data_IF_995267491363
#
_entry.id   IF_995267491363
#
_cell.length_a   1.000
_cell.length_b   1.000
_cell.length_c   1.000
_cell.angle_alpha   90.00
_cell.angle_beta   90.00
_cell.angle_gamma   90.00
#
_symmetry.space_group_name_H-M   'P 1'
#
loop_
_entity.id
_entity.type
_entity.pdbx_description
1 polymer ?
#
# COMPACT_ATOMS: atom_id res chain seq x y z
N UNK A 1 -32.44 -0.76 -40.27
CA UNK A 1 -31.91 0.82 -39.44
C UNK A 1 -31.23 -0.06 -38.39
N UNK A 2 -29.36 0.67 -38.31
CA UNK A 2 -28.39 -0.61 -37.71
C UNK A 2 -28.63 -0.64 -35.75
N UNK A 3 -28.77 -2.41 -35.36
CA UNK A 3 -28.45 -2.51 -34.41
C UNK A 3 -27.58 -1.70 -33.46
N UNK A 4 -27.90 -0.94 -32.65
CA UNK A 4 -27.46 -0.27 -31.29
C UNK A 4 -26.70 -1.48 -30.28
N UNK A 5 -25.81 -2.16 -30.90
CA UNK A 5 -24.89 -3.04 -29.67
C UNK A 5 -24.75 -2.05 -29.25
N UNK A 6 -24.82 -1.60 -27.70
CA UNK A 6 -24.09 -1.37 -26.15
C UNK A 6 -22.76 -1.99 -26.66
N UNK A 7 -22.08 -1.43 -26.84
CA UNK A 7 -20.58 -1.86 -26.87
C UNK A 7 -20.17 -1.83 -25.36
N UNK A 8 -20.56 -3.02 -24.91
CA UNK A 8 -19.64 -3.14 -23.42
C UNK A 8 -18.55 -2.60 -23.23
N UNK A 9 -17.97 -1.55 -22.57
CA UNK A 9 -17.13 -0.64 -22.59
C UNK A 9 -15.89 -1.67 -21.54
N UNK A 10 -15.04 -2.37 -22.27
CA UNK A 10 -13.82 -3.02 -21.22
C UNK A 10 -13.67 -2.51 -19.51
N UNK A 11 -13.92 -3.39 -19.18
CA UNK A 11 -13.96 -3.17 -17.44
C UNK A 11 -13.01 -2.55 -17.45
N UNK A 12 -13.20 -1.31 -16.51
CA UNK A 12 -12.52 -0.11 -16.30
C UNK A 12 -11.82 -0.78 -14.98
N UNK A 13 -11.71 -2.06 -14.37
CA UNK A 13 -11.47 -2.52 -13.05
C UNK A 13 -9.69 -2.69 -13.22
N UNK A 14 -9.40 -1.71 -13.07
CA UNK A 14 -7.86 -1.48 -12.46
C UNK A 14 -6.73 -1.59 -14.09
N UNK A 15 -6.83 -0.41 -14.51
CA UNK A 15 -5.60 0.32 -15.41
C UNK A 15 -4.62 0.56 -14.21
N UNK A 16 -3.80 -0.34 -14.15
CA UNK A 16 -2.02 -0.47 -14.12
C UNK A 16 -1.30 0.09 -14.61
N UNK A 17 -1.81 1.97 -14.58
CA UNK A 17 -0.92 2.44 -16.03
C UNK A 17 0.37 3.13 -14.86
N UNK A 18 1.06 3.68 -15.59
CA UNK A 18 2.56 4.20 -14.96
C UNK A 18 2.16 5.68 -13.92
N UNK A 19 1.31 6.47 -13.83
CA UNK A 19 1.01 7.33 -13.09
C UNK A 19 0.46 6.35 -12.07
N UNK A 20 -0.62 5.50 -11.72
CA UNK A 20 -0.69 4.60 -10.60
C UNK A 20 0.65 4.26 -10.10
N UNK A 21 1.45 3.65 -10.45
CA UNK A 21 2.66 3.03 -10.03
C UNK A 21 3.33 4.23 -9.69
N UNK A 22 4.03 5.57 -9.84
CA UNK A 22 4.64 6.79 -9.75
C UNK A 22 3.41 7.03 -8.32
N UNK A 23 2.46 6.71 -8.40
CA UNK A 23 1.43 7.43 -7.17
C UNK A 23 2.04 6.46 -5.80
N UNK A 24 2.39 4.84 -6.10
CA UNK A 24 2.24 4.29 -5.25
C UNK A 24 4.06 4.05 -4.48
N UNK A 25 4.88 4.67 -5.92
CA UNK A 25 5.79 4.87 -5.19
C UNK A 25 6.65 5.91 -4.41
N UNK A 26 5.71 7.16 -4.33
CA UNK A 26 6.10 8.54 -3.94
C UNK A 26 5.52 8.08 -2.52
N UNK A 27 4.18 7.30 -2.41
CA UNK A 27 4.14 7.35 -0.73
C UNK A 27 4.82 6.07 -0.77
N UNK A 28 5.28 5.10 -0.97
CA UNK A 28 6.20 4.45 -0.60
C UNK A 28 7.43 4.77 -0.12
N UNK A 29 8.11 6.33 -0.80
CA UNK A 29 9.21 6.66 -0.73
C UNK A 29 8.82 7.97 0.63
N UNK A 30 8.00 8.35 0.58
CA UNK A 30 7.62 8.55 2.34
C UNK A 30 7.38 7.50 3.66
N UNK A 31 6.98 6.52 3.12
CA UNK A 31 6.87 5.45 4.24
C UNK A 31 8.54 4.98 4.84
N UNK A 32 10.01 4.97 3.58
CA UNK A 32 10.35 5.07 4.39
C UNK A 32 11.43 6.26 4.68
N UNK A 33 11.30 7.09 4.53
CA UNK A 33 11.45 8.61 4.76
C UNK A 33 11.15 8.91 6.43
N UNK A 34 9.98 8.64 6.61
CA UNK A 34 9.56 8.68 7.76
C UNK A 34 10.68 7.86 8.93
N UNK A 35 11.57 6.98 8.91
CA UNK A 35 12.76 5.75 9.68
C UNK A 35 13.55 6.94 9.69
N UNK A 36 13.73 7.57 8.21
CA UNK A 36 15.32 8.26 8.69
C UNK A 36 15.40 9.25 9.40
N UNK A 37 13.58 9.86 9.87
CA UNK A 37 14.18 10.92 10.85
C UNK A 37 14.25 10.12 12.23
N UNK A 38 13.57 9.30 12.82
CA UNK A 38 14.12 8.56 13.61
C UNK A 38 15.45 7.83 14.49
N UNK A 39 16.09 7.73 12.94
CA UNK A 39 17.34 6.91 13.05
C UNK A 39 18.59 8.24 12.54
N UNK A 40 18.63 9.25 12.51
CA UNK A 40 19.38 10.37 11.43
C UNK A 40 20.66 10.21 11.89
N UNK A 41 20.90 10.10 13.29
CA UNK A 41 22.50 10.20 14.11
C UNK A 41 23.00 9.27 14.10
N UNK A 42 22.05 7.74 14.41
CA UNK A 42 22.69 6.69 15.30
C UNK A 42 22.83 5.31 13.84
N UNK A 43 22.42 6.05 12.95
CA UNK A 43 22.49 4.24 11.46
C UNK A 43 23.70 4.64 11.11
N UNK A 44 24.42 3.90 10.66
CA UNK A 44 25.18 3.87 9.98
C UNK A 44 24.62 3.72 8.29
N UNK A 45 25.14 4.36 7.11
CA UNK A 45 24.24 4.57 5.99
C UNK A 45 24.24 3.23 5.06
N UNK A 46 24.98 2.27 5.45
CA UNK A 46 24.47 1.08 4.83
C UNK A 46 23.84 0.03 5.49
N UNK A 47 23.76 0.27 6.67
CA UNK A 47 22.15 -0.29 7.39
C UNK A 47 21.31 0.65 6.90
N UNK A 48 21.20 1.74 6.76
CA UNK A 48 20.16 2.46 5.97
C UNK A 48 19.40 2.17 4.92
N UNK A 49 20.52 2.12 4.14
CA UNK A 49 20.42 1.41 2.54
C UNK A 49 19.74 0.30 2.99
N UNK A 50 20.20 -0.80 3.10
CA UNK A 50 19.76 -2.06 3.62
C UNK A 50 17.92 -2.11 3.94
N UNK A 51 17.81 -1.16 4.62
CA UNK A 51 16.37 -0.81 5.86
C UNK A 51 15.50 -0.64 4.50
N UNK A 52 16.02 0.64 3.90
CA UNK A 52 14.89 0.99 2.69
C UNK A 52 14.63 -0.10 1.76
N UNK A 53 15.49 -0.62 1.79
CA UNK A 53 15.13 -2.26 0.73
C UNK A 53 14.36 -2.81 1.00
N UNK A 54 14.60 -3.32 2.34
CA UNK A 54 13.50 -4.14 3.31
C UNK A 54 12.42 -3.59 2.93
N UNK A 55 11.83 -2.70 3.28
CA UNK A 55 10.68 -1.73 3.99
C UNK A 55 10.18 -1.47 2.39
N UNK A 56 11.16 -0.77 1.32
CA UNK A 56 10.11 -0.53 0.04
C UNK A 56 9.96 -1.90 -0.99
N UNK A 57 10.57 -3.21 -0.81
CA UNK A 57 10.54 -4.33 -1.61
C UNK A 57 9.67 -5.21 -0.84
N UNK A 58 9.24 -5.21 0.46
CA UNK A 58 8.99 -6.66 0.79
C UNK A 58 7.69 -5.90 2.20
N UNK A 59 7.90 -5.31 2.84
CA UNK A 59 7.00 -4.79 3.93
C UNK A 59 5.87 -3.78 3.05
N UNK A 60 6.10 -2.90 2.68
CA UNK A 60 5.11 -1.83 1.44
C UNK A 60 4.46 -2.35 0.88
N UNK A 61 5.00 -3.18 0.27
CA UNK A 61 4.25 -3.79 -1.24
C UNK A 61 2.98 -4.66 -0.46
N UNK A 62 3.38 -5.41 0.30
CA UNK A 62 2.19 -6.28 1.80
C UNK A 62 1.62 -5.94 2.18
N UNK A 63 1.78 -4.66 2.87
CA UNK A 63 0.63 -3.92 3.71
C UNK A 63 -0.10 -2.93 2.94
N UNK A 64 0.45 -2.46 1.97
CA UNK A 64 -0.31 -1.79 0.51
C UNK A 64 -1.25 -2.40 -0.30
N UNK A 65 -0.99 -3.96 -0.17
CA UNK A 65 -2.02 -5.07 -0.73
C UNK A 65 -2.84 -5.18 0.02
N UNK A 66 -2.65 -5.49 1.22
CA UNK A 66 -3.74 -5.68 2.22
C UNK A 66 -4.90 -5.07 2.68
N UNK A 67 -4.53 -3.62 2.46
CA UNK A 67 -5.83 -2.26 2.80
C UNK A 67 -6.22 -1.59 0.98
N UNK A 68 -5.51 -1.78 0.40
CA UNK A 68 -5.85 -0.99 -0.91
C UNK A 68 -5.83 -1.63 -2.14
N UNK A 69 -5.54 -3.11 -2.13
CA UNK A 69 -5.90 -3.97 -3.28
C UNK A 69 -7.44 -4.07 -3.12
N UNK A 70 -8.07 -4.69 -4.11
CA UNK A 70 -9.74 -5.25 -4.12
C UNK A 70 -9.65 -6.77 -3.80
N UNK A 71 -8.17 -7.09 -3.97
CA UNK A 71 -7.79 -8.37 -2.97
C UNK A 71 -7.82 -8.64 -1.77
N UNK A 72 -7.40 -7.66 -1.33
CA UNK A 72 -6.75 -7.52 0.13
C UNK A 72 -8.00 -7.74 1.03
N UNK A 73 -7.12 -8.56 1.96
CA UNK A 73 -7.87 -9.47 3.30
C UNK A 73 -8.01 -8.40 4.05
N UNK A 74 -8.02 -6.75 4.23
CA UNK A 74 -8.20 -5.55 4.99
C UNK A 74 -8.85 -5.08 4.39
N UNK A 75 -9.33 -4.62 3.06
CA UNK A 75 -9.42 -3.95 1.73
C UNK A 75 -10.95 -3.65 1.91
N UNK A 76 -11.58 -1.81 1.90
CA UNK A 76 -12.68 -1.97 2.43
C UNK A 76 -13.60 -1.69 1.16
N UNK A 77 -13.16 -2.45 0.09
CA UNK A 77 -13.34 -2.65 -1.31
C UNK A 77 -13.53 -4.28 -1.80
N UNK A 78 -13.12 -4.90 -0.64
CA UNK A 78 -12.73 -6.37 -1.08
C UNK A 78 -13.90 -7.22 -2.04
N UNK A 79 -13.80 -7.47 -2.75
CA UNK A 79 -14.89 -8.07 -3.99
C UNK A 79 -15.25 -9.47 -3.27
N UNK A 80 -14.32 -10.17 -2.75
CA UNK A 80 -14.87 -11.87 -2.71
C UNK A 80 -15.55 -11.96 -2.18
N UNK A 81 -16.22 -12.80 -3.14
CA UNK A 81 -17.86 -13.57 -2.60
C UNK A 81 -17.77 -14.23 -1.44
N UNK A 82 -16.91 -14.82 -0.85
CA UNK A 82 -16.76 -15.95 -0.24
C UNK A 82 -16.53 -14.75 1.39
N UNK A 83 -17.01 -14.88 2.45
CA UNK A 83 -16.96 -14.32 3.46
C UNK A 83 -15.84 -14.22 4.23
N UNK A 84 -15.13 -15.18 4.43
CA UNK A 84 -13.59 -15.00 4.60
C UNK A 84 -12.53 -14.28 4.59
N UNK A 85 -12.73 -13.21 3.57
CA UNK A 85 -12.17 -11.69 3.99
C UNK A 85 -11.11 -11.12 4.55
N UNK A 86 -12.68 -10.68 5.75
CA UNK A 86 -12.86 -9.40 6.58
C UNK A 86 -12.67 -10.32 7.64
N UNK A 87 -11.77 -9.82 8.76
CA UNK A 87 -11.13 -10.18 10.46
C UNK A 87 -12.85 -9.82 11.41
N UNK A 88 -13.22 -9.08 11.07
CA UNK A 88 -14.57 -8.49 11.63
C UNK A 88 -15.60 -8.39 10.49
N UNK A 89 -16.05 -8.84 9.26
CA UNK A 89 -16.43 -8.45 8.31
C UNK A 89 -17.04 -7.14 7.58
N UNK A 90 -15.65 -6.40 8.16
CA UNK A 90 -15.41 -4.71 7.76
C UNK A 90 -14.14 -4.57 7.32
N UNK A 91 -14.17 -4.33 6.42
CA UNK A 91 -12.64 -3.32 5.88
C UNK A 91 -12.45 -2.24 6.39
N UNK A 92 -10.88 -2.10 6.61
CA UNK A 92 -10.36 -0.65 6.84
C UNK A 92 -10.40 0.55 6.04
N UNK A 93 -10.75 1.36 6.46
CA UNK A 93 -10.85 2.57 5.88
C UNK A 93 -9.52 3.21 6.13
N UNK A 94 -8.78 3.23 4.63
CA UNK A 94 -7.39 4.46 4.70
C UNK A 94 -7.02 5.06 3.52
N UNK A 95 -7.73 6.51 3.72
CA UNK A 95 -8.00 7.37 2.53
C UNK A 95 -6.54 7.83 2.06
N UNK A 96 -5.71 8.61 3.06
CA UNK A 96 -4.28 8.78 2.27
C UNK A 96 -3.02 8.01 2.87
N UNK A 97 -3.22 7.23 3.56
CA UNK A 97 -2.06 6.27 4.24
C UNK A 97 -1.89 6.44 5.81
N UNK A 98 -2.90 6.95 6.45
CA UNK A 98 -2.82 7.22 7.84
C UNK A 98 -2.45 5.63 8.36
N UNK A 99 -2.72 4.20 8.19
CA UNK A 99 -2.61 3.25 8.26
C UNK A 99 -1.19 3.08 7.14
N UNK A 100 -1.48 3.01 6.26
CA UNK A 100 -0.38 1.70 5.03
C UNK A 100 0.81 2.76 5.11
N UNK A 101 0.88 3.79 5.11
CA UNK A 101 2.41 4.95 5.16
C UNK A 101 2.87 5.08 6.52
N UNK A 102 1.37 6.02 7.50
CA UNK A 102 2.47 6.46 8.32
C UNK A 102 2.60 5.77 10.00
N UNK A 103 1.42 4.67 9.72
CA UNK A 103 1.82 3.69 10.66
C UNK A 103 2.95 2.91 10.56
N UNK A 104 3.11 2.04 9.14
CA UNK A 104 3.83 1.39 9.02
C UNK A 104 5.38 1.86 9.21
N UNK A 105 5.75 3.20 8.39
CA UNK A 105 6.74 3.73 8.91
C UNK A 105 7.09 3.80 10.26
N UNK A 106 6.10 4.60 11.24
CA UNK A 106 5.86 5.06 12.37
C UNK A 106 6.47 3.65 13.55
N UNK A 107 6.13 2.65 13.02
CA UNK A 107 5.99 1.57 14.01
C UNK A 107 7.73 0.93 12.99
N UNK A 108 8.21 1.19 12.08
CA UNK A 108 9.37 0.50 11.97
C UNK A 108 10.62 1.57 12.41
N UNK A 109 10.00 3.10 12.62
CA UNK A 109 10.70 3.78 12.91
C UNK A 109 11.11 3.93 14.78
N UNK A 110 9.82 3.36 15.28
CA UNK A 110 9.56 3.12 16.68
C UNK A 110 10.72 1.81 16.73
N UNK A 111 10.77 0.58 16.19
CA UNK A 111 11.37 -0.44 16.29
C UNK A 111 12.89 0.19 15.27
N UNK A 112 13.78 1.40 14.85
CA UNK A 112 14.85 0.95 14.44
C UNK A 112 15.70 2.11 15.40
N UNK A 113 14.44 2.81 16.35
CA UNK A 113 15.28 3.85 17.07
C UNK A 113 15.08 2.86 18.91
N UNK A 114 14.77 1.72 19.28
CA UNK A 114 14.67 1.16 20.37
C UNK A 114 15.98 0.38 20.33
#
# INVERSE_FOLDING_TARGET
MRSMACEAAPNRAARTGWHSWLFQWALCAVATCIVSGAVAERCALPAYLAYAFFLSAFVYPVVVHWVWSPQGWLSAFNMSRDGYALILRTGAIDFAGAGVVHMTGGMAALMGAW
#
